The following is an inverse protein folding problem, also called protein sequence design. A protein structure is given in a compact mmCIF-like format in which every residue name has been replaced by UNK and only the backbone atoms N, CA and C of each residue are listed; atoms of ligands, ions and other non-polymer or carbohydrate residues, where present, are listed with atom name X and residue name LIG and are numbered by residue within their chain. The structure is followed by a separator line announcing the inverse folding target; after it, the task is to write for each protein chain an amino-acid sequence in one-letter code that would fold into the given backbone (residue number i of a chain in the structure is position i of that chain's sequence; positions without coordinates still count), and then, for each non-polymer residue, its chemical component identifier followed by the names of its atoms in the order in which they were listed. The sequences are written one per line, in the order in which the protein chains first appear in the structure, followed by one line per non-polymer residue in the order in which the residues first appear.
data_IF_534897896160
#
_entry.id   IF_534897896160
#
_cell.length_a   1.000
_cell.length_b   1.000
_cell.length_c   1.000
_cell.angle_alpha   90.00
_cell.angle_beta   90.00
_cell.angle_gamma   90.00
#
_symmetry.space_group_name_H-M   'P 1'
#
loop_
_entity.id
_entity.type
_entity.pdbx_description
1 polymer ?
#
# COMPACT_ATOMS: atom_id res chain seq x y z
N UNK A 1 4.81 -12.13 4.51
CA UNK A 1 4.12 -11.03 3.88
C UNK A 1 2.66 -10.67 3.56
N UNK A 2 1.79 -9.85 3.74
CA UNK A 2 0.50 -9.30 2.99
C UNK A 2 0.14 -10.38 2.12
N UNK A 3 -0.90 -10.61 1.50
CA UNK A 3 -1.06 -11.09 0.08
C UNK A 3 -0.96 -9.70 -0.78
N UNK A 4 -1.09 -9.40 -1.69
CA UNK A 4 -1.11 -8.20 -3.08
C UNK A 4 -0.34 -8.78 -3.87
N UNK A 5 0.08 -7.73 -4.95
CA UNK A 5 0.57 -7.31 -5.91
C UNK A 5 2.14 -6.44 -6.01
N UNK A 6 2.76 -7.04 -6.70
CA UNK A 6 4.13 -7.20 -6.90
C UNK A 6 4.26 -6.75 -8.83
N UNK A 7 5.01 -5.34 -8.92
CA UNK A 7 5.48 -5.08 -10.18
C UNK A 7 6.50 -4.18 -10.25
N UNK A 8 7.32 -4.02 -11.29
CA UNK A 8 8.45 -3.06 -12.13
C UNK A 8 7.49 -1.77 -12.59
N UNK A 9 7.85 -0.42 -12.25
CA UNK A 9 7.40 0.61 -12.84
C UNK A 9 8.59 1.70 -12.71
N UNK A 10 8.34 2.31 -14.15
CA UNK A 10 9.02 3.25 -13.70
C UNK A 10 8.15 4.79 -13.77
N UNK A 11 6.81 4.71 -13.42
CA UNK A 11 5.98 5.88 -12.98
C UNK A 11 6.31 6.37 -12.14
N UNK A 12 6.86 5.87 -11.18
CA UNK A 12 6.97 6.21 -9.50
C UNK A 12 8.31 6.68 -9.30
N UNK A 13 8.87 7.59 -8.91
CA UNK A 13 10.02 7.79 -8.44
C UNK A 13 10.40 7.80 -6.96
N UNK A 14 11.19 7.97 -6.31
CA UNK A 14 11.85 7.58 -4.82
C UNK A 14 12.02 8.72 -4.62
N UNK A 15 11.32 9.92 -4.02
CA UNK A 15 10.89 11.27 -3.46
C UNK A 15 12.32 11.51 -2.60
N UNK A 16 13.03 12.62 -2.50
CA UNK A 16 14.46 12.77 -1.84
C UNK A 16 13.61 12.77 0.02
N UNK A 17 14.81 11.99 0.60
CA UNK A 17 14.46 11.76 1.49
C UNK A 17 12.96 11.16 2.34
N UNK A 18 11.92 10.65 1.16
CA UNK A 18 10.65 10.00 1.95
C UNK A 18 10.69 9.52 2.76
N UNK A 19 12.11 8.61 2.62
CA UNK A 19 12.38 7.39 4.17
C UNK A 19 13.03 8.28 5.40
N UNK A 20 12.71 9.24 5.52
CA UNK A 20 12.82 10.04 6.78
C UNK A 20 11.02 10.04 7.28
N UNK A 21 10.21 9.91 6.79
CA UNK A 21 9.05 9.91 6.97
C UNK A 21 8.91 8.62 7.51
N UNK A 22 9.17 7.68 6.83
CA UNK A 22 9.06 6.09 7.38
C UNK A 22 10.26 5.38 7.86
N UNK A 23 10.55 4.28 7.20
CA UNK A 23 11.79 3.55 7.94
C UNK A 23 12.82 3.61 6.62
N UNK A 24 14.54 3.63 6.91
CA UNK A 24 15.21 4.03 5.96
C UNK A 24 15.22 2.63 5.04
N UNK A 25 15.33 2.86 3.66
CA UNK A 25 15.02 2.66 2.17
C UNK A 25 13.61 2.25 2.19
N UNK A 26 12.82 2.60 3.24
CA UNK A 26 11.41 2.23 2.89
C UNK A 26 10.52 2.90 2.08
N UNK A 27 10.42 3.12 0.46
CA UNK A 27 9.82 3.94 -0.29
C UNK A 27 8.47 3.67 -0.76
N UNK A 28 7.90 4.26 -1.54
CA UNK A 28 6.47 4.14 -2.20
C UNK A 28 5.42 5.68 -2.19
N UNK A 29 6.10 6.44 -1.62
CA UNK A 29 5.03 8.15 -1.89
C UNK A 29 4.14 8.51 -2.57
N UNK A 30 5.11 8.27 -4.33
CA UNK A 30 4.49 8.38 -5.14
C UNK A 30 3.39 7.30 -5.75
N UNK A 31 3.73 6.03 -5.33
CA UNK A 31 3.07 5.19 -5.39
C UNK A 31 1.47 5.22 -4.83
N UNK A 32 1.44 5.80 -3.50
CA UNK A 32 0.29 5.95 -2.51
C UNK A 32 -0.51 6.95 -2.87
N UNK A 33 0.27 8.29 -3.40
CA UNK A 33 -0.68 9.27 -4.05
C UNK A 33 -1.08 9.07 -5.39
N UNK A 34 -0.21 8.25 -6.20
CA UNK A 34 -1.05 8.05 -7.61
C UNK A 34 -2.72 7.00 -6.92
N UNK A 35 -2.34 6.23 -6.08
CA UNK A 35 -2.97 4.96 -6.00
C UNK A 35 -4.21 5.69 -5.09
N UNK A 36 -3.72 6.89 -4.50
CA UNK A 36 -5.03 7.89 -3.36
C UNK A 36 -5.97 8.52 -4.64
N UNK A 37 -4.60 8.95 -5.66
CA UNK A 37 -5.86 9.77 -6.94
C UNK A 37 -7.09 8.83 -7.69
N UNK A 38 -6.09 7.85 -7.88
CA UNK A 38 -7.29 6.46 -8.77
C UNK A 38 -8.03 6.41 -7.76
N UNK A 39 -8.50 5.86 -6.68
CA UNK A 39 -9.20 5.63 -5.64
C UNK A 39 -9.97 6.80 -5.21
N UNK A 40 -9.56 7.90 -5.35
CA UNK A 40 -10.32 9.07 -4.80
C UNK A 40 -11.53 9.21 -6.61
N UNK A 41 -11.08 8.94 -7.47
CA UNK A 41 -11.87 8.89 -8.92
C UNK A 41 -12.92 7.45 -8.82
N UNK A 42 -12.80 7.02 -8.25
CA UNK A 42 -13.78 5.70 -7.40
C UNK A 42 -14.81 6.01 -6.26
N UNK A 43 -14.61 6.96 -5.85
CA UNK A 43 -15.58 7.63 -5.08
C UNK A 43 -15.20 7.36 -3.39
N UNK A 44 -13.52 7.07 -3.07
CA UNK A 44 -13.25 6.90 -2.47
C UNK A 44 -12.86 7.88 -1.62
N UNK A 45 -12.93 7.97 0.33
CA UNK A 45 -12.41 9.58 1.06
C UNK A 45 -11.03 8.93 1.04
N UNK A 46 -10.08 9.60 0.57
CA UNK A 46 -8.69 8.61 0.88
C UNK A 46 -7.68 9.69 1.68
N UNK A 47 -7.07 9.33 2.20
CA UNK A 47 -5.51 10.14 2.98
C UNK A 47 -4.31 9.23 2.85
N UNK A 48 -3.43 10.19 2.61
CA UNK A 48 -1.75 8.95 2.59
C UNK A 48 -0.85 9.36 3.75
N UNK A 49 -0.64 8.03 4.97
CA UNK A 49 0.10 8.21 5.62
C UNK A 49 1.32 7.53 5.66
N UNK A 50 2.46 7.51 6.01
CA UNK A 50 3.77 7.07 6.35
C UNK A 50 3.74 6.17 7.11
N UNK A 51 4.19 4.96 6.91
CA UNK A 51 4.21 3.97 8.04
C UNK A 51 5.63 3.43 8.24
N UNK A 52 5.96 2.24 8.83
CA UNK A 52 7.32 1.50 9.07
C UNK A 52 7.75 1.03 7.75
N UNK A 53 7.01 0.24 7.19
CA UNK A 53 7.68 -0.03 5.89
C UNK A 53 6.92 0.47 4.65
N UNK A 54 6.59 1.75 4.51
CA UNK A 54 5.99 2.18 3.39
C UNK A 54 5.20 3.14 3.34
N UNK A 55 4.42 3.17 2.57
CA UNK A 55 3.07 4.37 2.71
C UNK A 55 1.73 3.32 2.53
N UNK A 56 0.88 4.27 3.20
CA UNK A 56 -0.69 3.55 3.35
C UNK A 56 -1.85 4.93 2.93
N UNK A 57 -2.44 3.76 2.32
CA UNK A 57 -3.50 4.80 1.31
C UNK A 57 -4.76 4.36 2.35
N UNK A 58 -5.16 5.00 3.25
CA UNK A 58 -6.24 4.89 4.21
C UNK A 58 -7.71 5.54 2.66
N UNK A 59 -8.94 4.34 2.51
CA UNK A 59 -9.63 4.58 2.29
C UNK A 59 -11.12 4.55 2.34
N UNK A 60 -11.01 3.93 3.73
CA UNK A 60 -12.35 3.81 4.91
C UNK A 60 -11.84 4.12 5.97
N UNK A 61 -12.40 4.76 7.15
CA UNK A 61 -12.08 4.30 8.33
C UNK A 61 -13.46 4.59 9.50
N UNK A 62 -14.47 3.95 9.14
CA UNK A 62 -15.35 4.15 9.92
C UNK A 62 -15.27 3.12 10.84
N UNK A 63 -16.17 2.04 11.12
CA UNK A 63 -16.42 0.53 11.99
C UNK A 63 -15.09 -0.54 12.06
N UNK A 64 -14.14 -0.04 10.67
CA UNK A 64 -12.89 -0.48 9.97
C UNK A 64 -12.14 0.30 9.79
N UNK A 65 -10.65 -0.07 9.76
CA UNK A 65 -9.88 0.87 8.24
C UNK A 65 -9.90 -0.27 7.16
N UNK A 66 -10.34 0.34 6.03
CA UNK A 66 -9.97 -0.06 4.83
C UNK A 66 -8.82 0.50 3.95
N UNK A 67 -7.91 -0.16 3.64
CA UNK A 67 -6.74 1.15 2.98
C UNK A 67 -5.44 -0.09 2.27
N UNK A 68 -4.73 0.89 1.49
CA UNK A 68 -3.95 -0.38 0.93
C UNK A 68 -2.43 0.02 1.04
N UNK A 69 -1.74 -1.12 1.26
CA UNK A 69 -0.17 -0.99 1.71
C UNK A 69 0.51 -0.08 0.18
N UNK A 70 1.51 0.27 0.52
CA UNK A 70 2.16 0.80 -0.91
C UNK A 70 3.85 0.91 -0.87
N UNK A 71 4.30 -0.10 -1.07
CA UNK A 71 6.01 -0.11 -0.45
C UNK A 71 6.65 -0.58 -1.45
N UNK A 72 8.49 -0.32 -1.31
CA UNK A 72 9.49 -0.59 -1.92
C UNK A 72 9.61 -2.28 -1.37
N UNK A 73 9.74 -3.29 -2.03
CA UNK A 73 10.27 -4.34 -1.28
C UNK A 73 12.15 -4.31 -1.15
N UNK A 74 12.31 -4.78 0.02
CA UNK A 74 13.66 -5.07 0.73
C UNK A 74 13.98 -6.40 1.11
N UNK A 75 15.01 -6.64 0.17
CA UNK A 75 15.94 -8.04 0.07
C UNK A 75 17.11 -7.95 1.20
N UNK A 76 17.68 -8.64 1.70
CA UNK A 76 18.59 -8.55 2.08
C UNK A 76 20.45 -7.75 1.99
N UNK A 77 20.38 -8.15 0.44
CA UNK A 77 21.36 -6.61 -0.40
C UNK A 77 20.83 -5.21 -0.14
N UNK A 78 19.60 -5.29 -0.33
CA UNK A 78 19.17 -4.21 -0.43
C UNK A 78 19.21 -3.25 0.69
N UNK A 79 19.33 -3.42 1.81
CA UNK A 79 19.06 -3.52 3.10
C UNK A 79 20.35 -3.26 3.22
N UNK A 80 21.82 -3.93 3.32
CA UNK A 80 22.92 -3.99 3.43
C UNK A 80 23.79 -2.84 2.47
N UNK A 81 23.10 -2.68 1.68
CA UNK A 81 23.82 -1.44 0.35
C UNK A 81 23.19 -0.20 0.69
N UNK A 82 21.61 -0.01 1.74
CA UNK A 82 21.59 1.32 1.81
C UNK A 82 22.24 2.40 2.58
N UNK A 83 21.90 3.61 1.54
CA UNK A 83 22.91 4.58 1.99
C UNK A 83 22.07 6.01 1.90
N UNK A 84 22.12 6.12 3.05
CA UNK A 84 21.42 7.87 3.44
C UNK A 84 21.20 8.75 2.08
N UNK A 85 20.66 9.26 1.67
CA UNK A 85 20.60 10.18 0.76
C UNK A 85 20.57 9.68 -0.27
N UNK A 86 21.06 7.80 -0.69
CA UNK A 86 21.56 8.02 -2.44
C UNK A 86 20.15 6.91 -2.59
N UNK A 87 19.09 6.87 -2.84
CA UNK A 87 17.98 5.60 -2.84
C UNK A 87 18.50 5.25 -4.19
N UNK A 88 18.44 3.60 -4.24
CA UNK A 88 18.15 2.88 -5.86
C UNK A 88 18.00 3.61 -6.99
N UNK A 89 18.26 3.10 -7.84
CA UNK A 89 17.09 3.33 -9.69
C UNK A 89 16.09 2.80 -9.16
N UNK A 90 15.17 3.11 -9.36
CA UNK A 90 13.91 2.93 -9.62
C UNK A 90 13.84 1.42 -10.83
N UNK A 91 14.28 1.44 -11.49
CA UNK A 91 14.42 0.43 -12.50
C UNK A 91 14.68 -1.23 -11.77
N UNK A 92 15.37 -0.67 -10.49
CA UNK A 92 15.54 -2.03 -9.93
C UNK A 92 14.85 -2.07 -9.13
N UNK A 93 13.60 -1.10 -8.33
CA UNK A 93 12.58 -1.38 -6.96
C UNK A 93 11.42 -2.39 -7.86
N UNK A 94 11.47 -3.07 -6.81
CA UNK A 94 9.55 -4.08 -7.27
C UNK A 94 9.02 -3.14 -5.88
N UNK A 95 7.84 -2.84 -6.26
CA UNK A 95 6.83 -2.30 -6.07
C UNK A 95 6.10 -3.49 -5.40
N UNK A 96 5.53 -3.49 -4.02
CA UNK A 96 4.64 -4.00 -3.61
C UNK A 96 3.15 -3.43 -3.02
N UNK A 97 1.98 -3.68 -3.45
CA UNK A 97 1.39 -2.95 -3.07
C UNK A 97 -0.25 -4.08 -2.52
N UNK A 98 -0.96 -4.06 -1.58
CA UNK A 98 -1.77 -4.67 -0.89
C UNK A 98 -2.80 -3.80 -0.35
N UNK A 99 -3.96 -4.50 -0.74
CA UNK A 99 -5.52 -4.35 -0.06
C UNK A 99 -5.40 -4.34 1.67
N UNK A 100 -5.82 -4.46 2.94
CA UNK A 100 -6.24 -5.14 3.86
C UNK A 100 -7.28 -4.19 4.72
N UNK A 101 -8.13 -5.05 5.20
CA UNK A 101 -8.95 -4.82 6.57
C UNK A 101 -8.18 -5.00 7.75
N UNK A 102 -8.62 -3.41 8.64
CA UNK A 102 -8.02 -3.86 9.63
C UNK A 102 -9.03 -3.15 10.98
N UNK A 103 -9.94 -3.77 12.01
CA UNK A 103 -10.42 -3.63 13.19
C UNK A 103 -9.60 -3.18 14.13
N UNK A 104 -9.50 -1.64 14.34
CA UNK A 104 -8.97 -1.08 15.98
C UNK A 104 -9.50 -1.76 17.46
N UNK A 105 -8.31 -2.08 17.90
CA UNK A 105 -8.65 -3.18 18.96
C UNK A 105 -9.16 -2.18 20.22
N UNK A 106 -8.97 -0.81 19.97
CA UNK A 106 -9.58 0.00 21.11
C UNK A 106 -11.59 0.62 20.34
N UNK A 107 -11.99 -0.46 19.40
CA UNK A 107 -13.22 -0.10 19.13
C UNK A 107 -13.83 -1.53 19.54
N UNK A 108 -14.34 -0.99 21.18
CA UNK A 108 -15.21 -2.54 21.81
C UNK A 108 -16.37 -2.50 20.58
N UNK A 109 -16.84 -1.46 20.39
CA UNK A 109 -18.34 -2.05 19.63
C UNK A 109 -18.04 -2.82 18.52
N UNK A 110 -16.70 -2.50 17.59
CA UNK A 110 -16.66 -3.48 16.26
C UNK A 110 -16.23 -4.70 16.46
N UNK A 111 -15.28 -4.95 17.76
CA UNK A 111 -15.04 -6.02 17.79
C UNK A 111 -16.13 -6.68 18.29
N UNK A 112 -16.74 -6.57 19.03
CA UNK A 112 -17.90 -7.15 19.88
C UNK A 112 -18.78 -7.70 18.55
N UNK A 113 -19.39 -6.74 17.57
CA UNK A 113 -20.11 -6.92 16.60
C UNK A 113 -19.07 -8.01 15.34
N UNK A 114 -18.22 -8.12 15.25
CA UNK A 114 -16.66 -9.20 14.48
C UNK A 114 -17.52 -10.45 15.22
N UNK A 115 -16.89 -10.50 16.45
CA UNK A 115 -17.20 -11.58 17.25
C UNK A 115 -18.28 -12.31 17.07
N UNK A 116 -19.73 -11.42 16.81
CA UNK A 116 -21.03 -11.65 16.28
C UNK A 116 -21.37 -12.05 14.81
N UNK A 117 -20.35 -11.88 14.09
CA UNK A 117 -20.58 -12.06 12.48
C UNK A 117 -21.56 -10.72 12.50
N UNK A 118 -21.60 -10.12 13.16
CA UNK A 118 -22.47 -8.61 12.20
C UNK A 118 -21.43 -7.54 11.82
N UNK A 119 -20.46 -7.61 11.65
CA UNK A 119 -19.32 -6.98 10.87
C UNK A 119 -19.13 -7.79 9.36
N UNK A 120 -19.36 -7.10 8.16
CA UNK A 120 -18.96 -7.79 7.06
C UNK A 120 -17.26 -6.91 6.49
N UNK A 121 -16.08 -8.05 6.75
CA UNK A 121 -14.82 -7.48 6.34
C UNK A 121 -14.68 -7.94 5.23
N UNK A 122 -15.30 -8.80 4.34
CA UNK A 122 -15.08 -9.87 2.98
C UNK A 122 -15.31 -9.10 2.04
N UNK A 123 -16.66 -8.40 2.21
CA UNK A 123 -16.95 -7.56 0.79
C UNK A 123 -16.55 -6.65 0.21
N UNK A 124 -16.34 -5.27 1.53
CA UNK A 124 -15.48 -4.29 1.08
C UNK A 124 -13.97 -4.67 0.68
N UNK A 125 -13.36 -5.77 1.35
CA UNK A 125 -11.95 -6.33 1.52
C UNK A 125 -11.99 -6.27 -0.30
N UNK A 126 -12.56 -7.84 -0.74
CA UNK A 126 -12.83 -8.23 -2.03
C UNK A 126 -13.03 -7.22 -2.96
N UNK A 127 -13.77 -6.01 -2.64
CA UNK A 127 -14.15 -4.82 -3.56
C UNK A 127 -12.84 -4.13 -3.96
N UNK A 128 -12.19 -3.80 -2.72
CA UNK A 128 -11.01 -3.29 -2.85
C UNK A 128 -9.76 -4.22 -3.28
N UNK A 129 -9.81 -4.75 -3.51
CA UNK A 129 -8.68 -6.10 -4.38
C UNK A 129 -9.52 -5.84 -5.45
N UNK A 130 -10.10 -6.15 -6.02
CA UNK A 130 -10.62 -6.16 -7.02
C UNK A 130 -10.32 -5.20 -8.27
N UNK A 131 -10.98 -3.79 -7.44
CA UNK A 131 -10.07 -2.42 -7.73
C UNK A 131 -9.16 -2.23 -8.42
N UNK A 132 -8.13 -2.19 -7.35
CA UNK A 132 -6.92 -2.30 -7.19
C UNK A 132 -6.09 -3.60 -8.11
N UNK A 133 -6.55 -4.45 -8.28
CA UNK A 133 -6.31 -5.33 -9.81
C UNK A 133 -6.37 -4.66 -11.27
N UNK A 134 -7.60 -3.98 -11.20
CA UNK A 134 -8.06 -3.44 -12.16
C UNK A 134 -7.46 -2.80 -12.92
N UNK A 135 -7.01 -1.35 -11.51
CA UNK A 135 -5.79 -0.10 -11.63
C UNK A 135 -4.59 -0.88 -12.03
N UNK A 136 -4.07 -1.73 -11.03
CA UNK A 136 -2.50 -1.74 -12.07
C UNK A 136 -2.43 -2.68 -13.34
N UNK A 137 -3.64 -3.19 -13.45
CA UNK A 137 -3.60 -4.01 -14.93
C UNK A 137 -4.09 -3.21 -15.75
N UNK A 138 -4.06 -2.18 -16.00
CA UNK A 138 -4.11 -1.35 -16.98
C UNK A 138 -3.74 0.02 -17.25
N UNK A 139 -2.72 -0.06 -15.76
CA UNK A 139 -1.80 1.08 -16.47
C UNK A 139 -0.56 0.24 -17.37
N UNK A 140 -0.10 1.28 -18.21
CA UNK A 140 0.85 0.27 -19.33
C UNK A 140 2.53 0.63 -18.77
N UNK A 141 2.66 1.87 -17.74
CA UNK A 141 3.91 1.52 -17.09
C UNK A 141 4.23 0.80 -15.89
N UNK A 142 3.09 -0.59 -15.12
CA UNK A 142 3.18 -0.86 -14.64
C UNK A 142 3.21 -2.68 -14.95
N UNK A 143 4.47 -3.21 -14.66
CA UNK A 143 4.66 -4.40 -15.26
C UNK A 143 4.69 -5.44 -13.97
N UNK A 144 3.20 -6.24 -13.55
CA UNK A 144 2.93 -7.31 -12.87
C UNK A 144 4.20 -8.47 -13.15
N UNK A 145 4.82 -8.82 -11.68
CA UNK A 145 5.40 -9.93 -11.84
C UNK A 145 5.17 -10.42 -10.26
N UNK A 146 5.23 -11.85 -10.26
CA UNK A 146 5.51 -12.74 -9.40
C UNK A 146 5.94 -12.11 -7.85
N UNK A 147 5.98 -12.68 -6.99
CA UNK A 147 6.58 -12.38 -5.38
C UNK A 147 8.10 -13.21 -5.67
N UNK A 148 8.92 -11.88 -5.59
CA UNK A 148 10.38 -12.08 -5.52
C UNK A 148 11.10 -13.10 -4.12
#
# INVERSE_FOLDING_TARGET
MESGYWFKSTKFEIEKSEDEETNPGCYGKQLAYWLSDEFAKLGYQTDVIPEDWGWCVICESNDYLLWLGCGSMQDEETLESYQKGKPPEVKEVVWHTFPTIEVPFFNFKAIINKWFGKLDLETPLKKLDKELQHILSSEVEIELCEEP
#
